data_IF_733713777137
#
_entry.id   IF_733713777137
#
_cell.length_a   1.000
_cell.length_b   1.000
_cell.length_c   1.000
_cell.angle_alpha   90.00
_cell.angle_beta   90.00
_cell.angle_gamma   90.00
#
_symmetry.space_group_name_H-M   'P 1'
#
loop_
_entity.id
_entity.type
_entity.pdbx_description
1 polymer ?
#
# COMPACT_ATOMS: atom_id res chain seq x y z
N UNK A 1 -12.64 -13.77 -3.48
CA UNK A 1 -11.68 -14.38 -2.88
C UNK A 1 -10.33 -12.99 -3.03
N UNK A 2 -9.34 -13.17 -2.65
CA UNK A 2 -8.17 -12.27 -2.72
C UNK A 2 -7.37 -12.03 -3.96
N UNK A 3 -7.32 -13.30 -4.69
CA UNK A 3 -6.99 -13.66 -5.68
C UNK A 3 -7.66 -13.06 -7.19
N UNK A 4 -9.32 -12.72 -6.59
CA UNK A 4 -10.46 -12.10 -7.58
C UNK A 4 -10.34 -10.34 -7.34
N UNK A 5 -9.88 -10.22 -6.17
CA UNK A 5 -9.91 -8.56 -6.20
C UNK A 5 -8.32 -7.97 -6.80
N UNK A 6 -7.46 -9.04 -6.34
CA UNK A 6 -6.21 -8.87 -7.40
C UNK A 6 -5.94 -8.49 -9.19
N UNK A 7 -7.12 -9.39 -9.97
CA UNK A 7 -7.65 -9.78 -10.96
C UNK A 7 -8.44 -8.22 -11.23
N UNK A 8 -9.12 -7.94 -10.28
CA UNK A 8 -10.39 -6.81 -10.70
C UNK A 8 -9.14 -5.49 -11.03
N UNK A 9 -8.31 -5.74 -9.83
CA UNK A 9 -8.33 -4.03 -9.69
C UNK A 9 -6.99 -4.00 -11.23
N UNK A 10 -5.88 -5.31 -11.47
CA UNK A 10 -5.35 -5.21 -12.72
C UNK A 10 -6.08 -4.68 -13.81
N UNK A 11 -7.42 -5.57 -13.92
CA UNK A 11 -8.14 -4.82 -15.28
C UNK A 11 -8.57 -3.23 -15.19
N UNK A 12 -8.96 -2.70 -13.54
CA UNK A 12 -9.18 -1.35 -13.74
C UNK A 12 -7.92 -0.55 -13.72
N UNK A 13 -6.61 -0.93 -13.29
CA UNK A 13 -5.42 -0.06 -13.80
C UNK A 13 -5.16 -0.52 -15.56
N UNK A 14 -4.85 -1.76 -16.14
CA UNK A 14 -5.03 -1.97 -17.45
C UNK A 14 -5.68 -0.79 -17.91
N UNK A 15 -7.38 -0.70 -17.84
CA UNK A 15 -8.04 -0.33 -18.54
C UNK A 15 -8.13 1.19 -18.54
N UNK A 16 -7.35 1.77 -17.24
CA UNK A 16 -7.41 3.39 -17.24
C UNK A 16 -8.88 3.67 -16.10
N UNK A 17 -9.57 2.98 -15.98
CA UNK A 17 -10.72 2.77 -14.56
C UNK A 17 -10.61 3.01 -13.28
N UNK A 18 -11.23 4.52 -12.88
CA UNK A 18 -10.82 4.69 -11.37
C UNK A 18 -11.09 4.04 -10.51
N UNK A 19 -9.73 3.87 -9.59
CA UNK A 19 -10.05 2.89 -8.51
C UNK A 19 -9.50 3.51 -7.09
N UNK A 20 -9.95 3.09 -6.25
CA UNK A 20 -9.97 3.27 -4.87
C UNK A 20 -10.09 2.07 -3.55
N UNK A 21 -8.80 2.18 -3.63
CA UNK A 21 -8.56 0.84 -2.81
C UNK A 21 -8.17 1.01 -1.05
N UNK A 22 -8.90 0.44 -0.34
CA UNK A 22 -9.23 1.10 1.54
C UNK A 22 -8.78 -0.03 1.95
N UNK A 23 -7.74 0.09 2.93
CA UNK A 23 -6.95 -0.50 3.85
C UNK A 23 -6.68 -2.16 3.32
N UNK A 24 -6.99 -3.02 3.27
CA UNK A 24 -7.25 -4.26 1.89
C UNK A 24 -7.19 -3.91 1.13
N UNK A 25 -7.65 -3.10 0.46
CA UNK A 25 -7.71 -2.91 -0.93
C UNK A 25 -6.28 -1.93 -1.59
N UNK A 26 -5.41 -1.51 -0.96
CA UNK A 26 -4.89 -0.94 -1.06
C UNK A 26 -3.46 -1.63 -1.25
N UNK A 27 -3.63 -2.65 0.21
CA UNK A 27 -2.58 -3.58 0.02
C UNK A 27 -2.76 -4.64 -1.25
N UNK A 28 -3.55 -4.76 -1.44
CA UNK A 28 -4.38 -5.70 -2.52
C UNK A 28 -4.10 -4.99 -4.12
N UNK A 29 -3.80 -3.88 -4.63
CA UNK A 29 -3.16 -2.79 -5.25
C UNK A 29 -1.58 -3.08 -5.33
N UNK A 30 -1.03 -2.90 -4.18
CA UNK A 30 0.39 -3.24 -3.82
C UNK A 30 0.78 -4.26 -4.66
N UNK A 31 -0.05 -5.33 -4.03
CA UNK A 31 0.50 -6.69 -4.45
C UNK A 31 0.20 -7.03 -6.06
N UNK A 32 -0.92 -6.66 -6.91
CA UNK A 32 -1.16 -6.95 -8.04
C UNK A 32 -0.17 -5.44 -8.68
N UNK A 33 0.69 -4.49 -8.62
CA UNK A 33 1.53 -3.84 -8.93
C UNK A 33 3.15 -4.82 -9.14
N UNK A 34 2.98 -5.25 -7.52
CA UNK A 34 4.36 -6.18 -7.74
C UNK A 34 4.55 -7.46 -8.90
N UNK A 35 3.25 -8.35 -8.97
CA UNK A 35 3.73 -8.76 -9.83
C UNK A 35 3.32 -8.87 -11.20
N UNK A 36 2.04 -7.61 -11.40
CA UNK A 36 2.04 -7.38 -13.00
C UNK A 36 2.85 -6.71 -13.41
N UNK A 37 3.70 -5.61 -12.84
CA UNK A 37 4.12 -4.65 -13.31
C UNK A 37 5.66 -5.03 -12.77
N UNK A 38 6.20 -5.39 -12.01
CA UNK A 38 7.72 -5.60 -11.72
C UNK A 38 8.11 -7.28 -12.28
N UNK A 39 6.88 -7.76 -12.56
CA UNK A 39 7.53 -9.60 -12.78
C UNK A 39 7.03 -10.49 -11.52
N UNK A 40 6.98 -9.90 -9.80
CA UNK A 40 7.07 -10.83 -9.16
C UNK A 40 6.41 -11.46 -8.78
N UNK A 41 6.10 -12.62 -9.37
CA UNK A 41 4.63 -13.29 -9.62
C UNK A 41 4.13 -14.10 -8.48
N UNK A 42 5.00 -14.45 -7.30
CA UNK A 42 4.44 -15.21 -6.16
C UNK A 42 4.37 -13.56 -5.18
N UNK A 43 4.62 -12.29 -5.67
CA UNK A 43 4.47 -11.27 -4.06
C UNK A 43 3.15 -11.38 -3.70
N UNK A 44 3.07 -10.84 -2.58
CA UNK A 44 1.82 -11.33 -1.56
C UNK A 44 1.83 -10.80 -0.28
N UNK A 45 0.85 -10.30 0.48
CA UNK A 45 1.01 -10.39 2.18
C UNK A 45 1.27 -11.55 2.74
N UNK A 46 2.28 -10.74 3.55
CA UNK A 46 2.50 -12.25 4.63
C UNK A 46 2.17 -13.08 5.47
N UNK A 47 0.57 -12.17 5.77
CA UNK A 47 -0.47 -12.36 6.56
C UNK A 47 -1.43 -13.76 5.41
N UNK A 48 -1.31 -13.41 4.17
CA UNK A 48 -2.08 -14.39 3.39
C UNK A 48 -1.17 -15.46 2.73
N UNK A 49 0.09 -15.31 2.44
CA UNK A 49 1.10 -16.13 2.00
C UNK A 49 2.12 -15.91 2.58
N UNK A 50 2.81 -16.85 3.56
CA UNK A 50 3.71 -16.76 4.56
C UNK A 50 4.81 -17.51 3.90
N UNK A 51 4.61 -18.00 2.64
CA UNK A 51 6.16 -18.70 2.19
C UNK A 51 6.66 -17.37 0.83
N UNK A 52 5.65 -16.82 0.59
CA UNK A 52 6.05 -15.72 -0.83
C UNK A 52 7.29 -15.57 -0.64
N UNK A 53 8.16 -15.31 -2.07
CA UNK A 53 9.48 -14.71 -1.81
C UNK A 53 9.61 -12.89 -1.78
N UNK A 54 8.22 -12.06 -2.41
CA UNK A 54 8.07 -10.74 -2.44
C UNK A 54 7.43 -10.46 -1.36
N UNK A 55 7.28 -10.48 -0.01
CA UNK A 55 6.20 -9.52 1.20
C UNK A 55 6.38 -8.25 0.71
N UNK A 56 5.93 -8.18 -0.16
CA UNK A 56 5.72 -6.68 -0.70
C UNK A 56 4.40 -6.30 0.45
N UNK A 57 3.69 -6.73 0.99
CA UNK A 57 3.22 -6.42 2.17
C UNK A 57 3.19 -7.25 3.69
N UNK A 58 3.51 -6.88 4.96
CA UNK A 58 3.89 -7.40 5.73
C UNK A 58 3.77 -6.69 7.62
N UNK A 59 4.34 -7.34 8.02
CA UNK A 59 5.03 -7.30 9.50
C UNK A 59 5.64 -6.53 9.07
N UNK A 60 6.33 -4.81 10.53
CA UNK A 60 7.02 -3.88 10.39
C UNK A 60 8.21 -5.14 11.06
N UNK A 61 9.46 -4.84 10.56
CA UNK A 61 10.46 -5.80 11.29
C UNK A 61 10.90 -5.84 12.99
N UNK A 62 10.54 -4.03 13.39
CA UNK A 62 10.02 -4.42 14.90
C UNK A 62 8.89 -5.15 15.71
N UNK A 63 8.14 -5.65 14.82
CA UNK A 63 6.91 -6.17 15.15
C UNK A 63 6.69 -7.71 15.30
N UNK A 64 7.87 -8.14 14.53
CA UNK A 64 7.72 -9.90 14.21
C UNK A 64 8.29 -10.48 14.83
N UNK A 65 9.07 -9.80 16.23
CA UNK A 65 9.57 -10.87 17.18
C UNK A 65 8.17 -11.01 18.18
N UNK A 66 7.17 -10.44 18.13
CA UNK A 66 6.16 -9.93 19.29
C UNK A 66 5.26 -11.34 19.40
N UNK A 67 5.42 -12.05 20.74
CA UNK A 67 4.51 -13.25 20.52
C UNK A 67 3.42 -12.28 21.19
N UNK A 68 2.41 -11.47 21.29
CA UNK A 68 1.26 -11.17 21.23
C UNK A 68 1.11 -9.98 19.91
N UNK A 69 0.88 -10.36 18.64
CA UNK A 69 0.58 -9.45 17.74
C UNK A 69 -0.96 -8.48 17.88
N UNK A 70 -1.45 -8.62 19.49
CA UNK A 70 -2.33 -7.46 19.87
C UNK A 70 -1.85 -6.02 19.83
N UNK A 71 -0.46 -6.03 20.09
CA UNK A 71 0.18 -4.75 20.38
C UNK A 71 0.88 -3.85 18.95
N UNK A 72 0.11 -4.41 17.61
CA UNK A 72 0.70 -4.40 16.69
C UNK A 72 -0.25 -3.63 15.69
N UNK A 73 -1.33 -3.92 16.10
CA UNK A 73 -2.53 -3.25 15.18
C UNK A 73 -2.32 -1.39 15.61
N UNK A 74 -2.59 -1.22 14.12
CA UNK A 74 -2.92 0.31 14.52
C UNK A 74 -4.34 0.66 14.31
N UNK A 75 -4.71 1.03 15.37
CA UNK A 75 -6.40 1.06 15.57
C UNK A 75 -6.75 2.49 16.29
N UNK A 76 -7.58 3.68 15.64
CA UNK A 76 -7.62 4.47 15.91
C UNK A 76 -7.29 6.04 14.75
N UNK A 77 -7.16 7.47 14.67
CA UNK A 77 -6.87 8.17 14.60
C UNK A 77 -5.47 9.02 14.43
N UNK A 78 -4.43 9.02 12.62
CA UNK A 78 -3.04 8.97 12.70
C UNK A 78 -3.19 10.07 11.71
N UNK A 79 -1.90 10.57 11.90
CA UNK A 79 -1.49 11.43 10.72
C UNK A 79 -0.78 10.98 9.55
N UNK A 80 -1.67 11.61 8.73
CA UNK A 80 -0.83 11.33 7.01
C UNK A 80 -0.23 12.23 6.54
N UNK A 81 1.30 12.36 6.26
CA UNK A 81 1.58 13.46 5.54
C UNK A 81 1.69 13.58 4.09
N UNK A 82 0.80 14.19 3.38
CA UNK A 82 0.59 14.14 1.92
C UNK A 82 1.91 14.85 0.93
N UNK A 83 2.40 14.22 0.07
CA UNK A 83 3.28 14.80 -0.98
C UNK A 83 2.39 16.13 -1.85
N UNK A 84 2.92 16.89 -1.86
CA UNK A 84 2.23 17.87 -2.93
C UNK A 84 1.92 17.77 -4.24
N UNK A 85 2.99 17.18 -5.16
CA UNK A 85 2.46 16.65 -6.24
C UNK A 85 1.73 15.83 -6.45
N UNK A 86 0.89 15.13 -5.71
CA UNK A 86 -0.24 14.20 -5.48
C UNK A 86 -1.53 14.19 -6.04
N UNK A 87 -2.68 13.35 -6.47
CA UNK A 87 -3.70 13.42 -6.65
C UNK A 87 -4.33 13.90 -5.13
N UNK A 88 -4.19 13.46 -4.12
CA UNK A 88 -4.23 13.24 -2.93
C UNK A 88 -4.07 14.54 -1.92
N UNK A 89 -3.69 15.12 -2.50
CA UNK A 89 -2.82 16.53 -1.87
C UNK A 89 -3.98 17.49 -2.93
N UNK A 90 -4.01 17.44 -3.98
CA UNK A 90 -4.79 18.42 -4.69
C UNK A 90 -6.56 18.25 -3.94
N UNK A 91 -6.86 16.87 -3.51
CA UNK A 91 -8.43 16.44 -2.86
C UNK A 91 -8.45 17.60 -1.82
N UNK A 92 -7.04 16.98 -0.59
CA UNK A 92 -7.34 17.51 0.80
C UNK A 92 -6.99 18.66 1.34
N UNK A 93 -5.72 19.28 0.06
CA UNK A 93 -5.24 20.78 0.31
C UNK A 93 -4.68 20.82 1.47
N UNK A 94 -4.05 20.30 1.98
CA UNK A 94 -3.58 20.32 3.15
C UNK A 94 -2.15 18.91 3.57
N UNK A 95 -1.00 19.44 3.79
CA UNK A 95 0.27 18.88 3.71
C UNK A 95 0.08 17.58 5.30
N UNK A 96 -1.37 17.83 5.87
CA UNK A 96 -0.97 16.74 6.87
C UNK A 96 -2.79 16.66 7.37
N UNK A 97 -2.85 15.47 7.15
CA UNK A 97 -4.44 15.06 7.70
C UNK A 97 -4.60 14.22 8.27
N UNK A 98 -5.90 13.78 8.73
CA UNK A 98 -5.76 12.57 10.30
C UNK A 98 -6.78 11.46 9.37
N UNK A 99 -6.80 10.39 9.34
CA UNK A 99 -7.22 9.07 8.97
C UNK A 99 -7.55 8.06 9.93
N UNK A 100 -8.47 7.41 9.72
CA UNK A 100 -8.51 6.05 10.91
C UNK A 100 -8.00 4.78 10.38
N UNK A 101 -7.21 4.37 10.84
CA UNK A 101 -6.66 2.80 10.80
C UNK A 101 -7.58 1.66 11.49
N UNK A 102 -7.29 0.32 10.87
CA UNK A 102 -7.59 -0.52 11.92
C UNK A 102 -7.05 -1.56 10.78
N UNK A 103 -5.82 -1.74 11.04
CA UNK A 103 -5.33 -2.94 10.34
C UNK A 103 -3.74 -2.94 11.34
N UNK A 104 -2.78 -3.70 10.50
CA UNK A 104 -1.62 -4.07 10.78
C UNK A 104 -0.49 -4.43 10.03
N UNK A 105 -1.07 -5.13 9.34
CA UNK A 105 0.11 -5.46 7.74
C UNK A 105 0.46 -3.67 6.76
N UNK A 106 1.38 -3.83 6.50
CA UNK A 106 2.41 -2.31 6.53
C UNK A 106 2.88 -2.99 4.67
N UNK A 107 3.14 -1.83 4.62
CA UNK A 107 3.81 -2.02 2.92
C UNK A 107 5.28 -2.37 3.38
N UNK A 108 6.04 -3.35 3.22
CA UNK A 108 7.33 -3.29 3.14
C UNK A 108 8.57 -2.46 2.31
N UNK A 109 8.97 -1.83 3.28
CA UNK A 109 9.73 -0.62 3.07
C UNK A 109 11.50 -1.57 1.81
N UNK A 110 11.36 -2.40 1.94
CA UNK A 110 12.67 -3.20 1.21
C UNK A 110 12.33 -3.00 -0.10
N UNK A 111 10.56 -3.02 -0.42
CA UNK A 111 10.06 -2.91 -1.84
C UNK A 111 9.70 -1.87 -2.46
N UNK A 112 10.07 -0.90 -1.21
CA UNK A 112 9.99 1.00 -1.57
C UNK A 112 10.39 1.32 -3.03
N UNK A 113 11.97 1.12 -3.02
CA UNK A 113 12.32 1.80 -3.99
C UNK A 113 12.31 1.50 -5.71
N UNK A 114 12.31 -0.09 -5.54
CA UNK A 114 11.63 -0.95 -6.81
C UNK A 114 10.63 -0.81 -6.92
N UNK A 115 9.24 -0.26 -6.41
CA UNK A 115 7.92 -0.27 -6.92
C UNK A 115 7.71 0.92 -7.43
N UNK A 116 8.37 1.93 -6.57
CA UNK A 116 8.36 4.02 -6.73
C UNK A 116 8.80 3.96 -8.14
N UNK A 117 10.27 3.15 -8.38
CA UNK A 117 10.97 2.99 -9.98
C UNK A 117 10.25 2.65 -10.87
N UNK A 118 9.02 1.59 -10.53
CA UNK A 118 8.27 1.00 -11.73
C UNK A 118 6.96 1.98 -11.70
N UNK A 119 6.86 3.13 -11.31
CA UNK A 119 5.72 4.04 -11.83
C UNK A 119 4.75 4.42 -10.51
N UNK A 120 4.81 3.19 -9.65
CA UNK A 120 3.78 3.69 -8.17
C UNK A 120 4.29 4.49 -7.32
N UNK A 121 3.81 5.29 -7.11
CA UNK A 121 4.01 6.88 -6.14
C UNK A 121 3.74 6.76 -5.21
N UNK A 122 4.65 7.06 -3.94
CA UNK A 122 3.89 6.87 -2.35
C UNK A 122 3.29 8.30 -2.34
N UNK A 123 2.22 8.54 -2.63
CA UNK A 123 0.87 9.93 -2.15
C UNK A 123 0.80 10.37 -0.64
N UNK A 124 1.56 9.43 0.55
CA UNK A 124 1.20 9.42 1.58
C UNK A 124 2.33 8.98 2.57
N UNK A 125 2.57 9.34 3.27
CA UNK A 125 3.76 8.58 4.54
C UNK A 125 2.90 8.91 6.23
N UNK A 126 3.38 8.46 7.31
CA UNK A 126 3.42 8.89 8.23
C UNK A 126 4.17 10.07 8.43
N UNK A 127 4.19 10.80 9.46
CA UNK A 127 4.66 12.25 9.37
C UNK A 127 7.13 11.84 9.89
N UNK A 128 7.42 10.88 10.00
CA UNK A 128 8.42 9.76 10.00
C UNK A 128 9.34 9.15 9.55
N UNK A 129 7.96 9.57 7.75
CA UNK A 129 8.71 8.07 6.72
C UNK A 129 8.26 6.69 6.78
N UNK A 130 8.06 6.20 7.73
CA UNK A 130 8.30 5.12 8.03
C UNK A 130 7.31 3.99 7.45
N UNK A 131 6.02 4.43 7.41
CA UNK A 131 4.91 3.87 6.94
C UNK A 131 4.54 4.94 5.67
N UNK A 132 4.24 3.73 4.87
CA UNK A 132 3.65 4.07 3.51
C UNK A 132 2.07 4.01 3.93
N UNK A 133 0.76 4.99 3.67
CA UNK A 133 -0.14 5.34 3.83
C UNK A 133 -1.12 5.27 2.74
N UNK A 134 -0.58 5.88 1.68
CA UNK A 134 -1.28 6.54 0.29
C UNK A 134 -0.46 5.83 -0.84
N UNK A 135 -1.22 5.69 -2.07
CA UNK A 135 -0.20 5.34 -3.39
C UNK A 135 -1.19 4.94 -4.24
N UNK A 136 -0.29 5.80 -5.33
CA UNK A 136 -1.18 6.53 -6.37
C UNK A 136 0.09 5.78 -7.85
N UNK A 137 -0.80 6.22 -8.81
CA UNK A 137 -0.14 5.59 -10.41
C UNK A 137 -0.14 6.10 -11.58
N UNK A 138 1.16 6.81 -11.79
CA UNK A 138 1.65 8.41 -12.75
C UNK A 138 0.66 8.66 -13.74
N UNK A 139 0.85 7.64 -14.36
CA UNK A 139 0.27 7.26 -15.54
C UNK A 139 -1.27 6.68 -15.50
N UNK A 140 -2.50 7.19 -14.84
CA UNK A 140 -3.55 6.60 -14.59
C UNK A 140 -4.79 7.94 -13.99
N UNK A 141 -5.66 8.15 -14.74
CA UNK A 141 -6.57 8.98 -14.43
C UNK A 141 -6.70 9.51 -12.79
N UNK A 142 -7.28 8.07 -12.29
CA UNK A 142 -7.10 8.35 -10.70
C UNK A 142 -7.18 6.90 -9.96
N UNK A 143 -5.95 6.78 -9.68
CA UNK A 143 -5.81 5.08 -8.92
C UNK A 143 -5.48 5.58 -7.59
#
# INVERSE_FOLDING_TARGET
GIEGKIAAIKWARENKKPFLGICLGMQCAVIEYARSVLGYEDANSSEINPGTNYPVIDLMPDQKDIENLGGTMRLGLYPCRLAENTNSYEVYKNEIINERHRHRYEFNNEFRKQITEAGMKIAGTSPDERLVEIVEVEDHPWY
#
